data_IF_173657366258
#
_entry.id   IF_173657366258
#
_cell.length_a   1.000
_cell.length_b   1.000
_cell.length_c   1.000
_cell.angle_alpha   90.00
_cell.angle_beta   90.00
_cell.angle_gamma   90.00
#
_symmetry.space_group_name_H-M   'P 1'
#
loop_
_entity.id
_entity.type
_entity.pdbx_description
1 polymer ?
#
# COMPACT_ATOMS: atom_id res chain seq x y z
N UNK A 1 -19.65 5.25 -17.62
CA UNK A 1 -19.36 4.42 -17.79
C UNK A 1 -19.66 3.12 -16.67
N UNK A 2 -20.44 2.12 -17.14
CA UNK A 2 -20.68 1.26 -16.26
C UNK A 2 -19.83 0.19 -17.05
N UNK A 3 -19.24 -0.67 -15.14
CA UNK A 3 -18.06 -1.34 -14.74
C UNK A 3 -18.76 -2.44 -15.87
N UNK A 4 -18.21 -3.63 -16.00
CA UNK A 4 -18.53 -4.71 -16.81
C UNK A 4 -17.58 -5.44 -15.50
N UNK A 5 -17.00 -5.98 -14.44
CA UNK A 5 -16.50 -6.30 -13.45
C UNK A 5 -15.60 -5.25 -12.28
N UNK A 6 -15.48 -5.83 -11.10
CA UNK A 6 -14.86 -5.13 -9.90
C UNK A 6 -14.41 -6.34 -9.12
N UNK A 7 -13.98 -6.00 -8.15
CA UNK A 7 -13.26 -6.77 -7.18
C UNK A 7 -13.08 -5.87 -5.78
N UNK A 8 -13.60 -5.94 -4.79
CA UNK A 8 -13.23 -5.52 -3.40
C UNK A 8 -12.16 -5.99 -2.60
N UNK A 9 -11.60 -5.20 -2.56
CA UNK A 9 -10.21 -5.68 -2.26
C UNK A 9 -9.47 -5.23 -0.81
N UNK A 10 -9.79 -5.08 -0.04
CA UNK A 10 -9.64 -4.29 1.55
C UNK A 10 -8.75 -5.39 2.39
N UNK A 11 -7.79 -4.37 3.10
CA UNK A 11 -6.51 -4.97 3.52
C UNK A 11 -7.15 -6.28 4.38
N UNK A 12 -6.32 -7.20 4.35
CA UNK A 12 -6.39 -8.27 4.90
C UNK A 12 -5.90 -8.21 6.44
N UNK A 13 -4.88 -7.10 6.65
CA UNK A 13 -4.27 -7.03 7.79
C UNK A 13 -5.43 -5.91 9.12
N UNK A 14 -6.29 -5.41 8.47
CA UNK A 14 -7.49 -4.99 9.25
C UNK A 14 -9.06 -6.20 8.78
N UNK A 15 -8.86 -6.88 8.13
CA UNK A 15 -10.10 -7.95 8.11
C UNK A 15 -10.22 -8.87 8.75
N UNK A 16 -11.34 -8.62 9.86
CA UNK A 16 -11.29 -10.08 10.84
C UNK A 16 -12.03 -11.13 10.13
N UNK A 17 -12.19 -12.27 10.40
CA UNK A 17 -13.10 -13.46 10.16
C UNK A 17 -14.33 -13.15 9.63
N UNK A 18 -15.20 -11.92 10.81
CA UNK A 18 -16.36 -11.95 10.90
C UNK A 18 -16.60 -10.97 9.58
N UNK A 19 -15.43 -9.81 9.30
CA UNK A 19 -15.16 -8.89 8.45
C UNK A 19 -15.16 -9.66 6.46
N UNK A 20 -14.41 -10.03 6.96
CA UNK A 20 -14.43 -11.72 6.00
C UNK A 20 -15.64 -12.04 5.55
N UNK A 21 -16.53 -12.14 6.20
CA UNK A 21 -17.74 -12.97 6.32
C UNK A 21 -18.66 -12.18 5.34
N UNK A 22 -18.57 -10.96 6.28
CA UNK A 22 -19.48 -9.74 5.46
C UNK A 22 -18.82 -9.44 4.61
N UNK A 23 -18.00 -9.05 4.15
CA UNK A 23 -17.61 -9.05 2.25
C UNK A 23 -18.09 -10.16 1.74
N UNK A 24 -17.56 -11.31 1.63
CA UNK A 24 -18.30 -12.51 0.93
C UNK A 24 -19.39 -12.44 0.88
N UNK A 25 -20.52 -12.11 2.07
CA UNK A 25 -22.33 -12.28 1.92
C UNK A 25 -22.39 -10.96 0.85
N UNK A 26 -21.61 -9.89 1.05
CA UNK A 26 -21.97 -8.40 -0.05
C UNK A 26 -21.59 -9.21 -1.48
N UNK A 27 -20.12 -9.51 -1.74
CA UNK A 27 -20.10 -10.30 -3.00
C UNK A 27 -21.32 -11.16 -3.79
N UNK A 28 -21.72 -12.24 -3.12
CA UNK A 28 -22.83 -12.92 -3.39
C UNK A 28 -23.78 -12.41 -3.34
N UNK A 29 -24.49 -11.23 -2.64
CA UNK A 29 -25.48 -10.68 -2.66
C UNK A 29 -25.39 -9.36 -4.14
N UNK A 30 -24.33 -8.88 -4.36
CA UNK A 30 -24.41 -8.43 -5.71
C UNK A 30 -24.61 -9.37 -7.01
N UNK A 31 -23.35 -10.12 -7.02
CA UNK A 31 -23.63 -10.93 -7.96
C UNK A 31 -25.27 -11.90 -8.24
N UNK A 32 -26.01 -11.96 -7.50
CA UNK A 32 -27.37 -12.43 -7.40
C UNK A 32 -28.39 -11.63 -8.07
N UNK A 33 -27.84 -10.65 -7.67
CA UNK A 33 -28.63 -9.09 -8.18
C UNK A 33 -28.48 -8.72 -9.74
N UNK A 34 -27.23 -9.46 -10.01
CA UNK A 34 -26.82 -9.59 -11.88
C UNK A 34 -27.10 -10.64 -12.39
N UNK A 35 -27.49 -11.85 -11.63
CA UNK A 35 -28.01 -12.74 -12.07
C UNK A 35 -29.12 -12.75 -13.66
N UNK A 36 -28.26 -13.54 -14.86
CA UNK A 36 -29.57 -13.12 -16.13
C UNK A 36 -29.59 -11.62 -16.59
N UNK A 37 -28.21 -10.87 -16.34
CA UNK A 37 -28.27 -9.39 -16.92
C UNK A 37 -27.17 -9.56 -17.88
N UNK A 38 -25.65 -10.23 -17.24
CA UNK A 38 -24.09 -10.23 -17.66
C UNK A 38 -24.02 -8.43 -17.87
N UNK A 39 -24.52 -7.85 -17.04
CA UNK A 39 -24.40 -6.57 -16.66
C UNK A 39 -22.94 -5.89 -15.51
N UNK A 40 -22.54 -6.83 -14.74
CA UNK A 40 -21.93 -6.23 -13.83
C UNK A 40 -21.25 -7.83 -13.24
N UNK A 41 -20.17 -8.26 -12.87
CA UNK A 41 -19.17 -9.26 -12.52
C UNK A 41 -18.49 -8.79 -11.11
N UNK A 42 -19.01 -8.88 -9.71
CA UNK A 42 -18.12 -9.11 -8.52
C UNK A 42 -17.14 -9.68 -8.35
N UNK A 43 -15.95 -10.03 -8.05
CA UNK A 43 -14.80 -10.87 -7.32
C UNK A 43 -14.60 -10.66 -6.17
N UNK A 44 -14.49 -11.58 -5.43
CA UNK A 44 -14.25 -11.72 -3.96
C UNK A 44 -12.63 -11.37 -3.74
N UNK A 45 -12.07 -10.68 -3.08
CA UNK A 45 -10.35 -10.10 -2.82
C UNK A 45 -10.22 -9.78 -1.58
N UNK A 46 -9.28 -9.75 -0.79
CA UNK A 46 -8.11 -8.75 -0.12
C UNK A 46 -7.17 -8.28 -0.59
N UNK A 47 -6.23 -7.69 -0.44
CA UNK A 47 -5.33 -6.99 -0.40
C UNK A 47 -4.08 -7.45 1.02
N UNK A 48 -2.92 -8.28 0.35
CA UNK A 48 -2.43 -8.44 1.49
C UNK A 48 -1.07 -7.04 1.06
N UNK A 49 -0.79 -6.85 2.22
CA UNK A 49 -0.14 -5.35 2.42
C UNK A 49 1.41 -5.18 3.19
N UNK A 50 2.39 -6.17 2.76
CA UNK A 50 3.74 -6.49 3.40
C UNK A 50 4.77 -5.21 3.12
N UNK A 51 4.30 -4.36 3.92
CA UNK A 51 5.28 -2.96 4.00
C UNK A 51 6.50 -2.67 5.14
N UNK A 52 7.13 -2.47 5.12
CA UNK A 52 8.56 -2.46 6.00
C UNK A 52 9.60 -1.46 5.43
N UNK A 53 10.32 -0.24 6.40
CA UNK A 53 11.33 0.76 6.49
C UNK A 53 12.58 -0.06 5.41
N UNK A 54 12.98 -0.94 5.69
CA UNK A 54 13.87 -2.08 5.18
C UNK A 54 13.70 -2.67 3.74
N UNK A 55 14.32 -2.00 2.74
CA UNK A 55 13.60 -3.26 1.61
C UNK A 55 13.81 -4.38 1.71
N UNK A 56 14.75 -5.29 2.35
CA UNK A 56 14.81 -6.38 1.90
C UNK A 56 13.43 -6.94 2.75
N UNK A 57 12.72 -6.66 3.57
CA UNK A 57 11.58 -6.93 3.72
C UNK A 57 10.59 -6.40 3.42
N UNK A 58 10.56 -5.08 2.45
CA UNK A 58 9.49 -4.51 2.10
C UNK A 58 9.27 -5.48 0.42
N UNK A 59 8.17 -5.67 0.28
CA UNK A 59 7.41 -6.67 -0.18
C UNK A 59 6.09 -6.09 -1.00
N UNK A 60 5.64 -5.06 -0.46
CA UNK A 60 4.68 -4.13 -1.03
C UNK A 60 3.37 -4.98 -1.06
N UNK A 61 2.44 -4.32 -2.01
CA UNK A 61 1.11 -4.73 -1.75
C UNK A 61 0.80 -5.82 -2.79
N UNK A 62 -0.22 -6.28 -2.75
CA UNK A 62 -0.77 -7.45 -3.60
C UNK A 62 -2.42 -7.56 -3.37
N UNK A 63 -2.91 -7.59 -4.50
CA UNK A 63 -4.19 -7.94 -4.91
C UNK A 63 -4.95 -9.44 -4.86
N UNK A 64 -4.77 -10.11 -4.20
CA UNK A 64 -5.47 -11.23 -3.92
C UNK A 64 -7.27 -11.78 -4.46
N UNK A 65 -7.16 -12.19 -5.63
CA UNK A 65 -8.57 -12.16 -6.06
C UNK A 65 -8.85 -14.00 -6.34
N UNK A 66 -10.14 -13.72 -6.00
CA UNK A 66 -10.62 -15.70 -6.38
C UNK A 66 -11.47 -15.28 -7.37
N UNK A 67 -11.47 -16.51 -8.52
CA UNK A 67 -12.61 -17.19 -9.29
C UNK A 67 -14.04 -17.11 -8.58
N UNK A 68 -13.97 -17.74 -8.16
CA UNK A 68 -14.79 -18.47 -6.83
C UNK A 68 -15.66 -17.45 -5.67
N UNK A 69 -16.81 -17.41 -5.32
CA UNK A 69 -17.26 -16.90 -4.72
C UNK A 69 -18.29 -17.87 -3.23
N UNK A 70 -18.10 -18.91 -3.99
CA UNK A 70 -18.71 -20.22 -2.66
C UNK A 70 -17.97 -20.13 -1.33
N UNK A 71 -18.87 -20.51 -0.42
CA UNK A 71 -17.90 -20.57 0.99
C UNK A 71 -16.98 -21.99 0.69
N UNK A 72 -17.35 -22.79 0.00
CA UNK A 72 -16.86 -24.02 0.26
C UNK A 72 -15.51 -24.34 -0.49
N UNK A 73 -15.26 -23.20 -1.17
CA UNK A 73 -14.20 -23.03 -2.16
C UNK A 73 -13.56 -21.78 -1.68
N UNK A 74 -13.75 -20.86 -0.85
CA UNK A 74 -13.09 -19.70 -0.85
C UNK A 74 -12.33 -19.57 0.70
N UNK A 75 -11.69 -19.51 1.02
CA UNK A 75 -11.12 -19.24 2.86
C UNK A 75 -12.08 -18.56 3.53
N UNK A 76 -12.38 -18.96 4.75
CA UNK A 76 -12.72 -18.39 5.35
C UNK A 76 -12.38 -17.59 6.16
N UNK A 77 -10.95 -16.92 6.11
CA UNK A 77 -10.81 -15.92 6.43
C UNK A 77 -9.52 -15.28 5.25
N UNK A 78 -9.49 -13.82 5.76
CA UNK A 78 -8.64 -13.50 4.45
C UNK A 78 -6.53 -13.34 5.69
N UNK A 79 -6.08 -13.67 4.58
CA UNK A 79 -4.57 -13.97 4.91
C UNK A 79 -3.73 -12.79 4.66
N UNK A 80 -3.41 -12.27 5.95
CA UNK A 80 -2.74 -10.90 6.09
C UNK A 80 -1.27 -10.96 6.14
N UNK A 81 -0.60 -9.86 6.19
CA UNK A 81 0.97 -9.90 6.17
C UNK A 81 1.28 -9.91 7.60
N UNK A 82 2.77 -9.96 7.86
CA UNK A 82 3.61 -9.84 8.91
C UNK A 82 3.81 -8.53 9.19
N UNK A 83 4.81 -8.55 10.04
CA UNK A 83 5.73 -6.82 10.35
C UNK A 83 4.65 -5.80 10.58
N UNK A 84 5.29 -4.75 9.99
CA UNK A 84 4.63 -3.70 10.85
C UNK A 84 2.89 -3.14 10.36
N UNK A 85 2.59 -3.60 9.20
CA UNK A 85 1.05 -3.28 9.01
C UNK A 85 0.22 -4.09 10.42
N UNK A 86 0.50 -5.15 10.34
CA UNK A 86 -0.53 -5.72 11.34
C UNK A 86 -0.20 -5.08 12.89
N UNK A 87 1.07 -5.12 13.08
CA UNK A 87 1.53 -4.51 14.38
C UNK A 87 0.58 -3.32 14.67
N UNK A 88 0.46 -1.93 14.00
CA UNK A 88 -0.10 -0.97 14.27
C UNK A 88 -1.74 -0.61 14.34
N UNK A 89 -2.37 -1.93 13.40
CA UNK A 89 -3.65 -2.29 13.45
C UNK A 89 -4.20 -2.90 14.79
N UNK A 90 -3.22 -3.82 15.57
CA UNK A 90 -2.87 -4.21 16.66
C UNK A 90 -2.98 -3.41 17.92
N UNK A 91 -2.47 -2.48 18.00
CA UNK A 91 -1.73 -1.49 18.65
C UNK A 91 -2.89 -0.72 19.61
N UNK A 92 -3.96 -0.89 18.18
CA UNK A 92 -4.92 0.11 18.71
C UNK A 92 -5.31 1.68 19.10
N UNK A 93 -6.12 2.17 19.12
CA UNK A 93 -6.07 4.10 19.30
C UNK A 93 -6.75 3.46 20.61
N UNK A 94 -6.46 5.18 21.38
CA UNK A 94 -6.47 5.09 22.84
C UNK A 94 -7.94 5.46 23.00
N UNK A 95 -8.97 5.22 23.35
CA UNK A 95 -10.45 5.35 23.30
C UNK A 95 -10.39 7.09 23.72
N UNK A 96 -9.61 7.81 23.82
CA UNK A 96 -9.38 9.51 24.22
C UNK A 96 -9.64 9.92 22.63
N UNK A 97 -9.08 9.06 21.54
CA UNK A 97 -9.05 9.45 20.30
C UNK A 97 -10.42 9.70 19.45
N UNK A 98 -11.38 8.62 19.93
CA UNK A 98 -12.34 8.75 19.35
C UNK A 98 -13.89 9.62 20.16
N UNK A 99 -13.16 9.56 21.48
CA UNK A 99 -14.29 10.02 22.67
C UNK A 99 -14.29 11.74 22.42
N UNK A 100 -12.84 12.02 22.02
CA UNK A 100 -12.81 13.57 22.01
C UNK A 100 -13.36 14.52 20.55
N UNK A 101 -12.97 13.90 19.24
CA UNK A 101 -13.51 13.96 17.93
C UNK A 101 -15.46 13.59 17.81
N UNK A 102 -15.93 12.55 19.16
CA UNK A 102 -17.48 12.40 19.08
C UNK A 102 -17.94 13.36 19.35
N UNK A 103 -17.37 14.25 20.67
CA UNK A 103 -17.86 15.41 21.31
C UNK A 103 -17.65 16.47 20.50
N UNK A 104 -16.65 16.38 19.90
CA UNK A 104 -16.54 18.08 19.02
C UNK A 104 -17.21 17.78 17.65
N UNK A 105 -17.60 16.46 16.93
CA UNK A 105 -18.77 16.51 15.89
C UNK A 105 -19.61 15.49 16.14
N UNK A 106 -20.76 15.71 17.17
CA UNK A 106 -21.98 15.10 17.62
C UNK A 106 -22.17 14.41 16.83
N UNK A 107 -22.32 15.22 15.30
CA UNK A 107 -23.74 14.75 14.07
C UNK A 107 -22.80 13.44 13.66
N UNK A 108 -21.11 13.21 13.93
CA UNK A 108 -20.81 11.88 13.20
C UNK A 108 -20.57 10.93 14.58
N UNK A 109 -20.55 11.07 15.42
CA UNK A 109 -20.16 10.78 16.52
C UNK A 109 -19.81 9.16 16.15
N UNK A 110 -21.20 8.17 15.97
CA UNK A 110 -21.47 6.76 15.54
C UNK A 110 -20.26 6.04 14.63
N UNK A 111 -19.64 6.93 13.47
CA UNK A 111 -18.71 6.64 12.86
C UNK A 111 -16.96 6.85 14.31
N UNK A 112 -17.19 7.59 14.95
CA UNK A 112 -15.77 7.63 15.85
C UNK A 112 -16.09 6.19 16.72
N UNK A 113 -17.33 6.50 17.22
CA UNK A 113 -17.50 5.12 18.18
C UNK A 113 -17.52 3.37 17.48
N UNK A 114 -17.60 3.64 16.30
CA UNK A 114 -18.15 2.57 14.95
C UNK A 114 -16.58 1.56 14.91
N UNK A 115 -15.47 3.19 14.78
CA UNK A 115 -14.17 3.24 14.46
C UNK A 115 -13.15 2.22 15.73
N UNK A 116 -13.69 2.82 17.04
CA UNK A 116 -13.09 2.03 17.94
C UNK A 116 -13.79 0.62 18.17
N UNK A 117 -14.51 0.49 17.83
CA UNK A 117 -15.14 -1.28 17.93
C UNK A 117 -13.93 -2.30 16.92
N UNK A 118 -13.74 -1.16 15.92
CA UNK A 118 -13.14 -1.57 14.49
C UNK A 118 -12.02 -1.85 15.48
N UNK A 119 -10.96 -1.38 15.89
CA UNK A 119 -9.84 -1.45 16.61
C UNK A 119 -10.45 -2.99 17.67
N UNK A 120 -11.32 -2.78 18.61
CA UNK A 120 -11.47 -3.81 19.51
C UNK A 120 -11.20 -4.71 19.10
N UNK A 121 -12.31 -5.13 17.73
CA UNK A 121 -12.10 -6.87 17.09
C UNK A 121 -11.09 -7.00 16.79
N UNK A 122 -10.48 -6.30 16.30
CA UNK A 122 -8.92 -6.27 15.76
C UNK A 122 -8.08 -7.23 16.76
N UNK A 123 -8.42 -6.37 17.83
CA UNK A 123 -7.61 -6.67 19.00
C UNK A 123 -7.74 -8.10 19.74
N UNK A 124 -8.75 -8.45 19.87
CA UNK A 124 -9.70 -9.79 20.35
C UNK A 124 -9.77 -10.51 19.20
N UNK A 125 -8.95 -11.02 18.08
CA UNK A 125 -8.79 -11.93 17.11
C UNK A 125 -7.49 -12.32 17.33
N UNK A 126 -7.11 -13.52 17.74
CA UNK A 126 -6.33 -14.09 17.96
C UNK A 126 -5.72 -14.42 17.03
N UNK A 127 -4.12 -14.67 17.46
CA UNK A 127 -3.23 -14.74 15.65
C UNK A 127 -3.17 -16.56 15.66
N UNK A 128 -3.52 -16.95 14.22
CA UNK A 128 -3.40 -18.48 14.13
C UNK A 128 -2.28 -19.14 14.55
N UNK A 129 -2.43 -20.54 14.90
CA UNK A 129 -1.04 -21.22 15.25
C UNK A 129 -0.09 -21.70 14.05
N UNK A 130 1.12 -21.34 14.63
CA UNK A 130 2.02 -21.41 12.97
C UNK A 130 2.11 -22.90 13.21
N UNK A 131 2.93 -23.32 11.65
CA UNK A 131 2.95 -24.39 11.03
C UNK A 131 1.83 -25.44 10.97
N UNK A 132 0.46 -24.98 10.95
CA UNK A 132 -0.40 -25.76 10.37
C UNK A 132 -1.35 -25.21 9.28
N UNK A 133 -1.65 -26.30 7.95
CA UNK A 133 -2.05 -26.31 7.26
C UNK A 133 -3.71 -25.43 7.34
N UNK A 134 -3.85 -24.49 6.27
CA UNK A 134 -4.66 -23.56 6.27
C UNK A 134 -5.89 -23.92 6.40
N UNK A 135 -6.29 -24.68 6.18
CA UNK A 135 -7.22 -25.92 5.77
C UNK A 135 -8.09 -25.99 7.32
N UNK A 136 -7.04 -26.65 8.08
CA UNK A 136 -6.83 -26.80 9.52
C UNK A 136 -7.16 -26.15 10.57
N UNK A 137 -6.82 -25.14 10.03
CA UNK A 137 -6.85 -23.36 10.91
C UNK A 137 -8.27 -23.06 11.56
N UNK A 138 -8.29 -22.91 12.98
CA UNK A 138 -9.45 -22.18 12.94
C UNK A 138 -9.86 -21.03 12.54
N UNK A 139 -11.29 -21.14 12.38
CA UNK A 139 -12.07 -19.95 11.82
C UNK A 139 -11.67 -18.50 11.92
N UNK A 140 -11.79 -18.66 13.54
CA UNK A 140 -11.55 -16.84 13.68
C UNK A 140 -10.30 -16.84 14.35
N UNK A 141 -9.61 -16.75 13.73
CA UNK A 141 -8.27 -16.32 13.88
C UNK A 141 -7.35 -15.19 12.64
N UNK A 142 -6.21 -14.19 12.95
CA UNK A 142 -5.75 -13.71 11.90
C UNK A 142 -4.36 -14.60 11.50
N UNK A 143 -5.06 -14.56 10.05
CA UNK A 143 -3.91 -15.69 9.44
C UNK A 143 -3.02 -15.00 8.68
N UNK A 144 -1.33 -15.20 8.88
CA UNK A 144 -0.49 -14.49 9.03
C UNK A 144 0.26 -15.06 7.77
N UNK A 145 0.95 -14.06 6.37
CA UNK A 145 1.84 -14.63 5.19
C UNK A 145 2.90 -13.62 6.15
N UNK A 146 3.78 -14.02 6.28
CA UNK A 146 5.21 -12.62 6.54
C UNK A 146 6.25 -12.34 5.30
N UNK A 147 5.81 -13.75 4.43
CA UNK A 147 6.58 -13.15 2.77
C UNK A 147 5.37 -13.68 1.61
N UNK A 148 5.56 -13.52 0.48
CA UNK A 148 5.12 -13.82 -0.41
C UNK A 148 4.88 -15.02 -0.75
N UNK A 149 6.28 -15.86 -0.68
CA UNK A 149 5.81 -17.42 -0.81
C UNK A 149 5.34 -17.81 0.53
N UNK A 150 5.12 -17.63 1.45
CA UNK A 150 4.27 -18.04 2.89
C UNK A 150 3.13 -17.97 2.55
N UNK A 151 2.40 -16.49 1.76
CA UNK A 151 1.47 -16.50 1.02
C UNK A 151 1.01 -17.52 -0.13
N UNK A 152 1.80 -17.33 -1.04
CA UNK A 152 1.31 -18.45 -2.16
C UNK A 152 1.26 -20.14 -1.50
N UNK A 153 2.03 -20.39 -0.91
CA UNK A 153 2.07 -21.43 0.19
C UNK A 153 0.71 -21.84 0.53
N UNK A 154 0.35 -21.06 1.32
CA UNK A 154 -1.53 -20.91 1.81
C UNK A 154 -2.36 -21.04 0.78
N UNK A 155 -2.02 -19.93 -0.15
CA UNK A 155 -3.18 -20.24 -1.28
C UNK A 155 -3.12 -21.46 -1.85
N UNK A 156 -2.02 -21.97 -2.41
CA UNK A 156 -2.35 -23.55 -2.81
C UNK A 156 -2.71 -24.50 -2.14
N UNK A 157 -2.42 -24.47 -0.64
CA UNK A 157 -2.97 -25.19 0.37
C UNK A 157 -4.73 -24.95 0.38
N UNK A 158 -5.19 -23.80 -0.19
CA UNK A 158 -6.50 -24.13 -0.26
C UNK A 158 -7.08 -24.45 -1.35
N UNK A 159 -6.05 -24.34 -2.42
CA UNK A 159 -6.66 -25.39 -3.99
C UNK A 159 -7.98 -24.71 -4.00
N UNK A 160 -8.01 -23.75 -4.68
CA UNK A 160 -9.19 -22.91 -5.18
C UNK A 160 -8.26 -21.54 -6.43
N UNK A 161 -8.78 -21.50 -7.39
CA UNK A 161 -7.96 -20.66 -8.46
C UNK A 161 -8.42 -19.27 -7.89
N UNK A 162 -7.50 -18.35 -8.14
CA UNK A 162 -6.83 -17.24 -7.54
C UNK A 162 -6.07 -16.83 -8.16
N UNK A 163 -5.85 -15.25 -8.52
CA UNK A 163 -4.89 -14.35 -9.22
C UNK A 163 -3.82 -13.69 -8.02
N UNK A 164 -2.84 -13.12 -8.19
CA UNK A 164 -2.14 -12.00 -7.05
C UNK A 164 -1.42 -11.20 -8.32
N UNK A 165 -1.78 -9.72 -7.71
CA UNK A 165 -1.92 -8.59 -8.71
C UNK A 165 -1.11 -8.33 -8.27
N UNK A 166 0.33 -7.25 -7.98
CA UNK A 166 1.27 -6.65 -7.39
C UNK A 166 0.44 -5.30 -7.90
N UNK A 167 0.91 -4.26 -6.94
CA UNK A 167 0.40 -2.89 -7.29
C UNK A 167 0.64 -2.12 -6.21
N UNK A 168 0.59 -0.53 -6.55
CA UNK A 168 1.25 0.60 -5.46
C UNK A 168 2.61 0.41 -5.70
N UNK A 169 3.21 -0.39 -6.73
CA UNK A 169 5.21 -0.86 -6.56
C UNK A 169 5.79 0.29 -6.65
N UNK A 170 5.45 1.49 -7.39
CA UNK A 170 5.85 2.98 -7.35
C UNK A 170 5.85 3.94 -6.42
N UNK A 171 4.93 3.57 -5.30
CA UNK A 171 4.84 4.52 -4.98
C UNK A 171 5.50 4.87 -3.51
N UNK A 172 6.24 5.83 -3.51
CA UNK A 172 7.03 6.31 -2.45
C UNK A 172 6.56 6.62 -1.38
N UNK A 173 5.33 6.70 -0.71
CA UNK A 173 4.55 6.49 0.15
C UNK A 173 4.79 5.81 1.46
N UNK A 174 4.73 4.57 0.87
CA UNK A 174 5.16 2.96 1.83
C UNK A 174 6.74 2.83 1.18
N UNK A 175 6.93 2.72 -0.19
CA UNK A 175 8.13 2.50 -0.58
C UNK A 175 9.33 3.02 -0.27
N UNK A 176 10.20 2.15 0.19
CA UNK A 176 11.58 2.55 0.51
C UNK A 176 12.25 2.72 -0.92
N UNK A 177 13.23 4.27 -1.01
CA UNK A 177 13.60 4.68 -1.67
C UNK A 177 14.93 3.58 -2.20
N UNK A 178 15.09 2.38 -1.85
CA UNK A 178 16.41 1.35 -2.47
C UNK A 178 15.41 -0.03 -2.79
N UNK A 179 13.70 -0.29 -3.16
CA UNK A 179 13.29 -1.12 -2.97
C UNK A 179 13.90 -1.38 -4.73
N UNK A 180 13.27 -2.70 -5.51
CA UNK A 180 14.11 -3.09 -6.26
C UNK A 180 13.47 -4.50 -6.29
N UNK A 181 12.63 -4.32 -7.64
CA UNK A 181 11.54 -5.42 -7.53
C UNK A 181 12.34 -6.90 -8.61
N UNK A 182 13.65 -6.61 -8.18
CA UNK A 182 14.58 -8.22 -8.62
C UNK A 182 14.19 -9.06 -7.97
N UNK A 183 14.64 -8.43 -6.67
CA UNK A 183 14.28 -9.73 -5.50
C UNK A 183 12.77 -10.10 -5.19
N UNK A 184 11.86 -9.58 -5.48
CA UNK A 184 10.28 -10.27 -5.44
C UNK A 184 10.43 -11.45 -6.47
N UNK A 185 11.01 -10.87 -8.11
CA UNK A 185 11.13 -11.47 -9.26
C UNK A 185 11.71 -13.01 -9.12
N UNK A 186 12.63 -13.23 -8.73
CA UNK A 186 13.74 -14.57 -8.54
C UNK A 186 13.33 -15.26 -7.38
N UNK A 187 12.99 -14.73 -5.86
CA UNK A 187 12.49 -15.81 -5.10
C UNK A 187 11.20 -15.63 -4.65
N UNK A 188 10.28 -14.72 -5.34
CA UNK A 188 8.86 -14.40 -4.64
C UNK A 188 7.89 -14.24 -5.80
N UNK A 189 8.40 -14.80 -6.82
CA UNK A 189 7.55 -15.03 -7.72
C UNK A 189 6.34 -16.12 -7.95
N UNK A 190 5.26 -16.14 -8.15
CA UNK A 190 4.82 -17.65 -8.93
C UNK A 190 4.32 -17.45 -9.73
N UNK A 191 4.57 -17.86 -10.73
CA UNK A 191 4.65 -17.65 -12.17
C UNK A 191 2.84 -18.51 -12.68
N UNK A 192 1.95 -18.98 -11.84
CA UNK A 192 0.73 -19.28 -12.34
C UNK A 192 -0.01 -18.53 -11.26
N UNK A 193 -0.08 -17.84 -10.89
CA UNK A 193 -0.92 -17.36 -10.15
C UNK A 193 -0.78 -15.31 -10.47
N UNK A 194 0.44 -15.17 -10.55
CA UNK A 194 1.16 -13.66 -10.31
C UNK A 194 1.34 -13.33 -12.04
N UNK A 195 0.37 -13.17 -12.49
CA UNK A 195 0.33 -13.03 -14.00
C UNK A 195 0.41 -11.72 -15.03
N UNK A 196 -0.54 -10.90 -13.65
CA UNK A 196 -1.04 -9.42 -14.32
C UNK A 196 -0.43 -8.21 -13.06
N UNK A 197 -0.11 -6.96 -13.77
CA UNK A 197 0.66 -6.09 -12.98
C UNK A 197 -0.13 -4.80 -12.95
N UNK A 198 -0.17 -4.33 -11.70
CA UNK A 198 -1.13 -3.13 -11.64
C UNK A 198 -0.37 -2.33 -12.49
N UNK A 199 -0.41 -0.87 -13.72
CA UNK A 199 0.14 0.21 -14.11
C UNK A 199 0.13 1.50 -13.74
N UNK A 200 -1.26 1.48 -13.00
CA UNK A 200 -2.01 3.22 -12.31
C UNK A 200 -2.93 2.47 -11.88
N UNK A 201 -3.16 3.51 -10.94
CA UNK A 201 -4.48 3.39 -10.24
C UNK A 201 -5.32 4.92 -9.64
N UNK A 202 -5.93 4.82 -9.44
CA UNK A 202 -6.33 6.44 -8.55
C UNK A 202 -5.07 6.89 -7.36
N UNK A 203 -4.14 6.83 -6.90
CA UNK A 203 -2.90 6.53 -6.33
C UNK A 203 -1.73 7.33 -7.80
N UNK A 204 -2.04 7.36 -9.15
CA UNK A 204 -1.02 7.07 -9.69
C UNK A 204 -0.36 6.58 -10.64
N UNK A 205 0.72 6.40 -11.24
CA UNK A 205 0.94 5.06 -12.24
C UNK A 205 2.53 5.14 -12.29
N UNK A 206 2.68 3.66 -12.51
CA UNK A 206 4.22 3.19 -12.67
C UNK A 206 5.25 3.49 -13.62
N UNK A 207 4.42 4.14 -14.50
CA UNK A 207 5.18 4.05 -15.61
C UNK A 207 5.61 5.55 -16.08
N UNK A 208 5.56 6.70 -15.63
CA UNK A 208 5.61 8.16 -15.80
C UNK A 208 6.84 8.68 -15.90
N UNK A 209 7.59 8.23 -16.67
CA UNK A 209 9.26 8.55 -16.44
C UNK A 209 9.24 9.82 -16.61
N UNK A 210 9.50 10.76 -15.52
CA UNK A 210 10.08 12.03 -15.24
C UNK A 210 11.18 11.90 -14.79
N UNK A 211 11.89 13.04 -14.76
CA UNK A 211 13.17 13.54 -13.94
C UNK A 211 12.85 13.42 -12.91
N UNK A 212 11.83 12.93 -12.45
CA UNK A 212 11.52 13.41 -10.75
C UNK A 212 12.03 12.46 -9.70
N UNK A 213 13.15 12.93 -9.30
CA UNK A 213 13.45 12.48 -7.68
C UNK A 213 13.27 13.17 -6.35
N UNK A 214 12.47 12.38 -5.45
CA UNK A 214 12.04 13.37 -4.41
C UNK A 214 13.62 13.52 -3.37
N UNK A 215 14.24 12.42 -3.72
CA UNK A 215 15.63 12.27 -3.47
C UNK A 215 16.85 11.57 -3.76
N UNK A 216 17.72 12.10 -3.93
CA UNK A 216 18.91 11.38 -5.02
C UNK A 216 20.01 10.88 -3.49
N UNK A 217 20.97 10.38 -4.68
CA UNK A 217 21.89 9.49 -3.77
C UNK A 217 23.36 10.22 -4.15
N UNK A 218 24.03 10.86 -3.22
CA UNK A 218 25.71 10.89 -4.14
C UNK A 218 26.47 9.35 -4.41
N UNK A 219 27.40 9.63 -4.98
CA UNK A 219 28.54 8.90 -4.22
C UNK A 219 28.86 7.91 -3.19
N UNK A 220 28.92 8.61 -2.40
CA UNK A 220 28.88 8.39 -1.17
C UNK A 220 27.39 7.17 -0.33
N UNK A 221 26.87 7.08 -1.18
CA UNK A 221 25.21 6.64 -0.98
C UNK A 221 24.72 7.82 0.25
N UNK A 222 24.95 8.77 0.40
CA UNK A 222 24.38 9.82 0.90
C UNK A 222 22.38 10.64 0.19
N UNK A 223 21.66 10.11 0.69
CA UNK A 223 20.49 11.01 0.69
C UNK A 223 20.72 12.87 0.57
N UNK A 224 20.14 12.93 -0.63
CA UNK A 224 20.35 14.56 -0.73
C UNK A 224 19.00 15.11 -1.29
N UNK A 225 18.50 16.29 -1.04
CA UNK A 225 17.35 16.98 -1.34
C UNK A 225 17.61 17.55 -2.76
N UNK A 226 17.28 17.08 -3.80
CA UNK A 226 17.52 17.91 -5.57
C UNK A 226 16.64 19.22 -5.39
N UNK A 227 17.33 19.56 -6.61
CA UNK A 227 16.64 21.17 -6.83
C UNK A 227 15.03 20.64 -7.26
N UNK A 228 14.31 21.76 -7.15
CA UNK A 228 12.86 21.86 -8.35
C UNK A 228 13.62 22.37 -8.92
N UNK A 229 12.33 21.69 -9.97
CA UNK A 229 12.27 22.07 -11.57
C UNK A 229 10.67 22.39 -11.88
N UNK A 230 11.03 23.10 -13.27
CA UNK A 230 9.11 23.43 -13.34
C UNK A 230 8.27 22.20 -13.77
N UNK A 231 8.73 21.68 -13.38
CA UNK A 231 7.35 20.43 -13.32
C UNK A 231 7.15 19.61 -12.31
N UNK A 232 8.17 19.84 -11.44
CA UNK A 232 8.02 18.85 -10.21
C UNK A 232 9.01 19.56 -8.80
N UNK A 233 8.18 19.25 -7.36
CA UNK A 233 8.78 20.16 -6.49
C UNK A 233 9.15 19.12 -5.72
N UNK A 234 10.09 18.90 -5.52
CA UNK A 234 10.32 17.46 -4.28
C UNK A 234 9.54 17.63 -3.05
N UNK A 235 9.66 16.77 -2.41
CA UNK A 235 8.41 17.01 -0.68
C UNK A 235 9.89 17.50 0.15
N UNK A 236 10.83 17.35 -0.03
CA UNK A 236 12.00 17.79 0.67
C UNK A 236 12.33 19.57 0.40
N UNK A 237 11.99 19.95 -0.85
CA UNK A 237 12.10 20.98 -1.11
C UNK A 237 10.67 22.10 -0.54
N UNK A 238 9.75 21.32 -0.97
CA UNK A 238 8.47 21.76 0.21
C UNK A 238 8.81 22.01 1.87
N UNK A 239 9.13 21.03 2.05
CA UNK A 239 9.11 21.06 3.76
C UNK A 239 10.38 22.11 3.99
N UNK A 240 11.35 22.63 3.14
CA UNK A 240 11.87 23.57 3.38
C UNK A 240 11.75 25.21 3.41
N UNK A 241 10.88 25.02 2.17
CA UNK A 241 9.72 25.94 1.87
C UNK A 241 8.75 26.83 3.33
N UNK A 242 8.36 25.94 3.99
CA UNK A 242 7.37 25.41 4.85
C UNK A 242 8.44 26.16 5.76
N UNK A 243 9.24 25.82 6.55
CA UNK A 243 10.27 25.82 7.30
C UNK A 243 10.97 27.16 7.22
N UNK A 244 11.29 27.99 5.69
CA UNK A 244 11.55 29.08 5.53
C UNK A 244 10.58 30.40 5.62
N UNK A 245 9.40 29.94 5.27
CA UNK A 245 8.11 30.97 6.23
C UNK A 245 8.10 30.91 7.18
N UNK A 246 8.20 29.52 8.09
CA UNK A 246 8.18 29.99 9.62
C UNK A 246 9.34 30.71 10.21
N UNK A 247 10.36 31.00 9.62
CA UNK A 247 11.43 31.12 10.09
C UNK A 247 11.26 33.26 9.81
N UNK A 248 10.32 33.21 9.07
CA UNK A 248 10.06 34.69 8.77
C UNK A 248 9.29 35.64 9.48
N UNK A 249 8.27 34.33 9.74
CA UNK A 249 7.14 35.01 10.47
C UNK A 249 7.61 35.31 11.93
N UNK A 250 8.20 34.22 12.51
CA UNK A 250 9.06 33.82 13.90
C UNK A 250 10.18 35.45 14.26
N UNK A 251 10.73 36.05 12.82
CA UNK A 251 11.80 37.04 12.92
C UNK A 251 13.24 36.22 13.46
N UNK A 252 13.58 34.71 12.75
CA UNK A 252 14.91 34.45 13.08
C UNK A 252 15.89 35.24 12.35
N UNK A 253 16.82 34.90 13.10
CA UNK A 253 17.80 35.67 11.84
C UNK A 253 18.18 34.81 10.47
N UNK A 254 18.87 35.31 9.38
CA UNK A 254 19.14 34.50 7.81
C UNK A 254 19.78 33.24 8.17
N UNK A 255 21.28 33.18 9.09
CA UNK A 255 22.02 32.30 9.59
C UNK A 255 21.11 31.28 9.93
N UNK A 256 21.11 31.63 11.68
CA UNK A 256 19.84 30.01 11.87
C UNK A 256 18.48 29.85 10.92
N UNK A 257 18.11 30.78 10.51
CA UNK A 257 17.06 29.97 9.35
C UNK A 257 17.41 29.06 8.43
N UNK A 258 18.74 29.47 7.57
CA UNK A 258 19.33 28.70 6.47
C UNK A 258 19.47 27.48 7.04
N UNK A 259 20.06 27.72 8.26
CA UNK A 259 20.69 26.27 8.88
C UNK A 259 19.25 25.54 8.96
N UNK A 260 18.31 25.96 10.06
CA UNK A 260 17.22 25.11 9.82
C UNK A 260 16.63 24.43 8.72
N UNK A 261 16.50 25.27 7.47
CA UNK A 261 15.39 24.97 6.02
C UNK A 261 16.88 23.93 5.90
N UNK A 262 18.02 23.92 5.54
CA UNK A 262 19.25 23.04 5.21
C UNK A 262 18.97 21.90 5.92
N UNK A 263 18.77 21.21 6.94
CA UNK A 263 18.70 20.41 8.38
C UNK A 263 17.25 19.82 7.73
N UNK A 264 16.28 20.66 7.69
CA UNK A 264 14.66 20.21 7.13
C UNK A 264 14.46 19.65 6.08
N UNK A 265 15.33 19.96 4.78
CA UNK A 265 15.63 19.30 3.37
C UNK A 265 15.77 17.76 3.83
N UNK A 266 17.16 17.97 4.37
CA UNK A 266 17.76 16.98 4.45
C UNK A 266 17.14 15.89 5.23
N UNK A 267 16.58 15.82 6.40
CA UNK A 267 15.69 15.17 7.06
C UNK A 267 14.32 14.45 6.54
N UNK A 268 13.97 15.55 5.51
CA UNK A 268 12.66 14.92 4.59
C UNK A 268 13.33 14.40 3.29
N UNK A 269 14.55 14.43 3.05
CA UNK A 269 14.56 13.43 1.92
C UNK A 269 15.24 12.19 2.48
N UNK A 270 15.74 12.36 3.77
CA UNK A 270 16.07 11.07 4.61
C UNK A 270 14.68 10.14 5.00
N UNK A 271 13.65 11.00 5.19
CA UNK A 271 12.41 10.05 5.48
C UNK A 271 11.63 9.72 4.68
N UNK A 272 11.96 9.90 3.15
CA UNK A 272 11.37 9.35 2.04
C UNK A 272 10.03 9.64 2.01
N UNK A 273 9.17 8.98 2.05
CA UNK A 273 8.06 8.76 1.41
C UNK A 273 6.66 9.46 3.00
N UNK A 274 7.17 9.85 3.55
CA UNK A 274 6.84 10.35 5.13
C UNK A 274 7.72 11.58 5.13
N UNK A 275 8.44 12.04 4.07
CA UNK A 275 9.31 13.79 4.86
C UNK A 275 8.69 14.10 4.93
N UNK A 276 7.09 14.43 4.48
CA UNK A 276 6.03 15.66 4.34
C UNK A 276 6.06 15.73 6.57
N UNK A 277 6.37 14.74 6.77
CA UNK A 277 6.67 14.73 8.50
C UNK A 277 7.92 15.25 9.36
N UNK A 278 8.73 16.27 8.56
CA UNK A 278 9.98 16.36 8.72
C UNK A 278 9.66 17.81 9.49
N UNK A 279 8.72 18.50 9.45
CA UNK A 279 8.66 19.69 9.91
C UNK A 279 7.57 19.29 10.69
N UNK A 280 7.31 19.80 12.08
CA UNK A 280 6.03 19.74 12.85
C UNK A 280 4.86 20.30 12.34
N UNK A 281 3.46 19.96 13.03
CA UNK A 281 2.61 20.68 12.45
C UNK A 281 2.13 20.67 11.31
N UNK A 282 2.51 20.26 10.46
CA UNK A 282 2.44 20.16 9.15
C UNK A 282 1.40 19.07 9.12
N UNK A 283 0.14 19.03 7.58
CA UNK A 283 -0.37 18.42 7.00
C UNK A 283 -0.30 17.88 5.72
N UNK A 284 -0.67 16.96 5.28
CA UNK A 284 -0.29 15.95 4.17
C UNK A 284 -1.02 17.19 2.79
N UNK A 285 -1.44 18.07 3.34
CA UNK A 285 -2.41 19.00 2.01
C UNK A 285 -1.28 20.27 2.29
N UNK A 286 -0.42 20.48 3.22
CA UNK A 286 0.59 21.59 2.68
C UNK A 286 1.86 20.97 1.59
N UNK A 287 1.28 19.68 1.44
CA UNK A 287 2.73 19.09 0.25
C UNK A 287 1.69 18.77 -1.02
N UNK A 288 0.28 19.26 -1.50
CA UNK A 288 -0.44 18.61 -2.73
C UNK A 288 0.30 18.85 -3.73
N UNK A 289 1.34 19.35 -3.85
CA UNK A 289 2.14 19.83 -5.57
C UNK A 289 3.53 19.49 -5.48
N UNK A 290 4.07 18.61 -4.07
CA UNK A 290 5.06 18.31 -4.28
C UNK A 290 5.09 16.97 -4.28
N UNK A 291 6.15 16.29 -4.41
CA UNK A 291 6.33 15.05 -4.57
C UNK A 291 5.62 14.32 -5.84
N UNK A 292 5.00 14.61 -6.34
CA UNK A 292 4.05 13.94 -7.26
C UNK A 292 3.71 15.22 -8.42
N UNK A 293 2.98 14.36 -9.45
CA UNK A 293 2.16 15.70 -10.37
C UNK A 293 0.61 16.46 -9.73
N UNK A 294 0.69 17.69 -10.18
CA UNK A 294 -0.73 18.76 -9.51
C UNK A 294 -1.74 17.79 -9.43
N UNK A 295 -2.79 17.32 -8.31
CA UNK A 295 -4.08 16.94 -8.27
C UNK A 295 -4.08 15.11 -8.46
N UNK A 296 -2.75 14.95 -8.27
CA UNK A 296 -2.64 13.28 -7.98
C UNK A 296 -2.70 12.79 -6.75
N UNK A 297 -2.18 11.87 -6.12
CA UNK A 297 -2.89 11.47 -4.89
C UNK A 297 -2.16 12.21 -3.72
N UNK A 298 -3.09 12.48 -2.58
CA UNK A 298 -2.75 12.76 -1.16
C UNK A 298 -2.38 11.13 0.35
N UNK A 299 -1.36 11.74 0.90
CA UNK A 299 0.20 12.37 0.62
C UNK A 299 1.09 12.25 -0.34
N UNK A 300 1.78 13.03 -0.31
CA UNK A 300 2.69 13.45 -1.56
C UNK A 300 3.44 12.00 -2.01
N UNK A 301 3.78 11.84 -3.51
CA UNK A 301 3.88 10.69 -3.79
C UNK A 301 5.37 10.36 -4.72
N UNK A 302 6.29 9.86 -4.29
CA UNK A 302 7.76 9.49 -4.24
C UNK A 302 7.97 8.93 -5.44
N UNK A 303 8.46 8.77 -6.75
CA UNK A 303 8.24 7.95 -7.76
C UNK A 303 9.61 7.06 -7.15
N UNK A 304 9.69 5.80 -7.93
CA UNK A 304 10.48 4.32 -7.46
C UNK A 304 10.53 3.80 -8.29
N UNK A 305 11.57 3.87 -9.36
CA UNK A 305 11.45 3.92 -11.05
C UNK A 305 12.14 2.02 -10.73
N UNK A 306 12.43 1.61 -9.98
CA UNK A 306 12.49 0.17 -10.00
C UNK A 306 11.62 -0.97 -9.45
N UNK A 307 10.38 -0.01 -9.25
CA UNK A 307 9.56 -0.75 -9.17
C UNK A 307 8.19 -0.70 -10.29
N UNK A 308 8.50 -0.31 -11.61
CA UNK A 308 7.95 0.26 -12.60
C UNK A 308 7.80 -1.22 -13.37
N UNK A 309 6.45 -1.24 -14.34
CA UNK A 309 6.46 -2.31 -15.19
C UNK A 309 7.61 -2.74 -16.28
N UNK A 310 8.14 -1.40 -16.70
CA UNK A 310 9.44 -1.34 -17.82
C UNK A 310 10.10 -1.85 -17.33
N UNK A 311 10.82 -1.50 -15.88
CA UNK A 311 12.00 -1.75 -15.01
C UNK A 311 11.91 -3.26 -15.06
N UNK A 312 10.27 -4.07 -14.34
CA UNK A 312 9.96 -5.30 -14.49
C UNK A 312 10.53 -5.96 -15.55
N UNK A 313 9.81 -5.88 -16.78
CA UNK A 313 10.23 -6.51 -18.36
C UNK A 313 11.54 -6.33 -18.93
N UNK A 314 12.64 -5.67 -18.09
CA UNK A 314 13.54 -5.39 -18.54
C UNK A 314 14.42 -6.20 -18.03
N UNK A 315 14.11 -6.59 -16.94
CA UNK A 315 15.34 -8.01 -15.96
C UNK A 315 14.93 -9.14 -16.72
N UNK A 316 16.24 -9.95 -16.32
CA UNK A 316 16.00 -11.20 -16.65
C UNK A 316 17.01 -12.16 -15.68
N UNK A 317 16.42 -12.76 -15.47
CA UNK A 317 17.27 -14.14 -15.13
C UNK A 317 18.29 -14.92 -15.66
N UNK A 318 19.39 -14.89 -15.18
CA UNK A 318 20.26 -15.72 -16.05
C UNK A 318 21.33 -16.80 -15.55
N UNK A 319 20.42 -17.01 -13.97
CA UNK A 319 21.06 -17.97 -13.19
C UNK A 319 21.57 -19.67 -14.21
N UNK A 320 20.31 -20.04 -14.67
CA UNK A 320 20.14 -21.16 -15.39
C UNK A 320 20.76 -20.60 -16.58
N UNK A 321 22.25 -20.38 -17.46
CA UNK A 321 22.81 -20.12 -19.27
C UNK A 321 21.89 -20.46 -20.19
N UNK A 322 21.05 -21.93 -20.02
CA UNK A 322 20.99 -22.79 -20.85
C UNK A 322 19.44 -22.46 -21.07
N UNK A 323 18.98 -21.87 -20.29
CA UNK A 323 17.57 -21.50 -20.16
C UNK A 323 17.60 -19.81 -19.07
N UNK A 324 17.47 -19.08 -19.70
CA UNK A 324 17.75 -17.70 -19.19
C UNK A 324 16.05 -17.32 -19.18
N UNK A 325 15.36 -16.90 -18.00
CA UNK A 325 14.05 -16.27 -17.82
C UNK A 325 13.96 -15.01 -17.80
N UNK A 326 12.89 -14.99 -18.65
CA UNK A 326 12.17 -13.23 -18.42
C UNK A 326 11.18 -13.14 -17.89
N UNK A 327 10.43 -12.00 -17.38
CA UNK A 327 9.18 -11.97 -16.59
C UNK A 327 8.29 -11.33 -17.61
N UNK A 328 7.26 -11.69 -17.26
CA UNK A 328 6.14 -11.34 -18.15
C UNK A 328 4.90 -11.33 -17.73
N UNK A 329 4.18 -9.74 -17.86
CA UNK A 329 3.01 -9.74 -17.30
C UNK A 329 1.71 -9.08 -18.25
N UNK A 330 0.63 -9.24 -18.12
CA UNK A 330 -0.46 -8.75 -18.48
C UNK A 330 -0.53 -7.05 -17.84
N UNK A 331 -1.44 -6.54 -18.08
CA UNK A 331 -1.37 -5.04 -17.63
C UNK A 331 -3.01 -5.06 -17.20
N UNK A 332 -2.84 -4.07 -15.80
CA UNK A 332 -4.16 -3.82 -15.24
C UNK A 332 -4.56 -2.54 -14.51
N UNK A 333 -5.23 -1.77 -14.94
CA UNK A 333 -5.67 -0.63 -14.47
C UNK A 333 -6.71 -0.71 -13.29
N UNK A 334 -6.57 -0.08 -12.47
CA UNK A 334 -7.23 0.02 -11.31
C UNK A 334 -8.09 1.66 -10.39
N UNK A 335 -9.02 1.58 -9.69
CA UNK A 335 -9.28 2.92 -9.04
C UNK A 335 -8.35 3.06 -7.56
N UNK A 336 -8.40 1.85 -7.00
CA UNK A 336 -7.81 1.90 -5.55
C UNK A 336 -8.58 2.87 -4.52
N UNK A 337 -10.01 2.57 -4.59
CA UNK A 337 -10.98 3.56 -4.40
C UNK A 337 -11.03 3.32 -2.84
N UNK A 338 -10.96 4.13 -1.98
CA UNK A 338 -10.71 4.12 -0.12
C UNK A 338 -12.34 4.43 0.00
N UNK A 339 -12.74 4.74 -0.68
CA UNK A 339 -14.10 5.54 -0.65
C UNK A 339 -15.78 4.58 -0.63
N UNK A 340 -16.58 4.31 -0.27
CA UNK A 340 -18.03 3.53 -0.55
C UNK A 340 -18.31 5.25 -1.06
N UNK A 341 -18.37 5.03 -2.15
CA UNK A 341 -19.20 6.27 -3.26
C UNK A 341 -19.22 5.99 -4.29
#
# INVERSE_FOLDING_TARGET
SALDFWSINDHAEASTPRKWLDTKQSIQQCNNLSEGTDDLVSFLGWEWTQVDPNPENHYGHKNVIFLETDDSLVPPRAIGSGGVAPLVMRLGLPWTMSALPATLDFKNRDRFFAFDKFFDEIQATPICPEGVNTRDLPVDCYEEATNPNILFEKLKEWDSPYMVIPHGTTWGFYTPPTSDWKKQLKEFKDDESQFLFEIYSGHGNSEEYRTWNDADIDMNVDLFCPEETKDFLPTCQQAGNIMAERCEISGMDDQTCKYLVDQTKLFAAQMGSTGYAAVNETHPDDFLNAGQCNDCFLPSFNYRPLGSAQYVLALSDFTDKDNPQRFKFGFIGSSDNHGAR
#
